data_IF_976362270344
#
_entry.id   IF_976362270344
#
_cell.length_a   1.000
_cell.length_b   1.000
_cell.length_c   1.000
_cell.angle_alpha   90.00
_cell.angle_beta   90.00
_cell.angle_gamma   90.00
#
_symmetry.space_group_name_H-M   'P 1'
#
loop_
_entity.id
_entity.type
_entity.pdbx_description
1 polymer ?
#
# COMPACT_ATOMS: atom_id res chain seq x y z
N UNK A 1 13.54 5.80 15.02
CA UNK A 1 12.66 7.03 14.52
C UNK A 1 11.18 6.55 15.27
N UNK A 2 10.39 7.57 15.80
CA UNK A 2 9.70 7.30 16.65
C UNK A 2 7.84 6.83 15.71
N UNK A 3 7.39 5.94 15.97
CA UNK A 3 5.62 6.15 15.15
C UNK A 3 5.38 7.42 14.57
N UNK A 4 5.41 8.54 15.31
CA UNK A 4 4.73 9.72 15.20
C UNK A 4 5.43 10.59 13.60
N UNK A 5 6.90 10.35 14.23
CA UNK A 5 7.82 10.79 12.53
C UNK A 5 7.47 10.00 11.48
N UNK A 6 7.36 8.55 11.45
CA UNK A 6 7.94 7.40 10.44
C UNK A 6 6.47 7.94 9.78
N UNK A 7 5.41 8.26 10.62
CA UNK A 7 3.95 8.07 10.06
C UNK A 7 4.31 9.96 9.50
N UNK A 8 4.52 11.07 9.81
CA UNK A 8 4.37 12.30 9.07
C UNK A 8 5.23 11.87 8.07
N UNK A 9 6.70 11.63 8.03
CA UNK A 9 7.41 11.62 6.97
C UNK A 9 7.22 10.80 6.17
N UNK A 10 6.00 9.56 6.09
CA UNK A 10 5.47 9.03 5.13
C UNK A 10 4.52 9.69 4.40
N UNK A 11 3.67 10.35 4.88
CA UNK A 11 2.70 10.75 4.51
C UNK A 11 3.08 12.45 3.43
N UNK A 12 4.29 12.83 4.13
CA UNK A 12 4.75 13.70 3.30
C UNK A 12 5.58 13.75 2.02
N UNK A 13 5.77 12.37 2.21
CA UNK A 13 7.11 12.59 0.81
C UNK A 13 6.70 10.90 0.05
N UNK A 14 5.77 10.32 0.70
CA UNK A 14 4.91 9.53 -0.48
C UNK A 14 4.34 9.78 -1.07
N UNK A 15 4.60 8.66 -2.99
CA UNK A 15 4.22 9.53 -4.10
C UNK A 15 3.80 8.70 -4.43
N UNK A 16 2.60 7.90 -5.06
CA UNK A 16 1.84 6.92 -5.82
C UNK A 16 1.93 7.17 -7.10
N UNK A 17 3.16 7.12 -7.45
CA UNK A 17 3.90 6.89 -9.28
C UNK A 17 2.85 6.85 -10.19
N UNK A 18 2.63 5.13 -9.59
CA UNK A 18 1.68 4.65 -10.59
C UNK A 18 0.74 3.74 -10.08
N UNK A 19 -0.98 4.38 -9.95
CA UNK A 19 -1.47 3.14 -8.92
C UNK A 19 -2.31 2.41 -9.66
N UNK A 20 -2.61 1.02 -8.89
CA UNK A 20 -3.12 -0.27 -9.80
C UNK A 20 -3.91 -0.03 -10.38
N UNK A 21 -4.59 0.09 -11.98
CA UNK A 21 -5.48 0.30 -12.54
C UNK A 21 -7.31 -0.48 -11.90
N UNK A 22 -6.83 -1.80 -11.89
CA UNK A 22 -8.07 -2.45 -11.00
C UNK A 22 -8.34 -2.43 -9.81
N UNK A 23 -9.58 -2.53 -9.92
CA UNK A 23 -10.22 -2.02 -8.34
C UNK A 23 -9.80 -3.70 -7.54
N UNK A 24 -10.18 -3.01 -6.11
CA UNK A 24 -10.39 -4.10 -4.80
C UNK A 24 -11.74 -5.03 -5.35
N UNK A 25 -11.12 -6.29 -5.58
CA UNK A 25 -12.68 -7.17 -5.21
C UNK A 25 -13.16 -7.16 -3.91
N UNK A 26 -14.64 -6.94 -4.26
CA UNK A 26 -15.72 -6.49 -2.49
C UNK A 26 -15.68 -8.04 -1.98
N UNK A 27 -15.44 -9.21 -3.02
CA UNK A 27 -16.09 -9.99 -1.90
C UNK A 27 -15.08 -11.47 -2.05
N UNK A 28 -13.82 -10.87 -2.67
CA UNK A 28 -12.83 -11.83 -2.80
C UNK A 28 -11.83 -11.42 -2.44
N UNK A 29 -10.90 -12.12 -2.06
CA UNK A 29 -9.25 -11.62 -1.77
C UNK A 29 -8.82 -10.93 -2.98
N UNK A 30 -7.96 -9.89 -2.63
CA UNK A 30 -7.33 -9.37 -3.62
C UNK A 30 -5.72 -9.14 -3.45
N UNK A 31 -4.78 -9.43 -4.47
CA UNK A 31 -2.85 -9.26 -4.71
C UNK A 31 -2.98 -7.62 -4.97
N UNK A 32 -2.08 -7.37 -4.40
CA UNK A 32 -2.00 -5.72 -4.72
C UNK A 32 -0.51 -5.60 -4.43
N UNK A 33 -0.07 -6.16 -5.90
CA UNK A 33 1.02 -6.12 -5.99
C UNK A 33 2.38 -4.76 -6.06
N UNK A 34 3.22 -4.55 -5.58
CA UNK A 34 3.92 -3.34 -5.64
C UNK A 34 5.07 -3.09 -5.84
N UNK A 35 6.09 -2.41 -6.25
CA UNK A 35 7.12 -1.78 -6.66
C UNK A 35 7.49 -0.36 -5.80
N UNK A 36 8.19 -0.68 -4.65
CA UNK A 36 8.77 0.67 -3.88
C UNK A 36 9.83 0.86 -4.39
N UNK A 37 9.98 2.28 -4.34
CA UNK A 37 11.43 2.88 -4.35
C UNK A 37 11.53 4.06 -3.72
N UNK A 38 13.00 4.06 -2.92
CA UNK A 38 13.56 4.88 -2.20
C UNK A 38 14.62 5.45 -2.53
N UNK A 39 15.47 6.24 -2.20
CA UNK A 39 16.81 6.56 -2.35
C UNK A 39 17.52 5.58 -1.07
N UNK A 40 18.75 5.52 -1.47
CA UNK A 40 19.44 4.14 -0.18
C UNK A 40 20.00 5.65 0.80
N UNK A 41 19.59 4.99 2.21
CA UNK A 41 20.48 5.60 3.04
C UNK A 41 21.66 4.56 3.64
N UNK A 42 22.33 4.09 2.84
CA UNK A 42 23.46 3.15 2.82
C UNK A 42 24.55 3.59 1.62
N UNK A 43 24.07 3.42 0.74
CA UNK A 43 24.45 3.83 -0.86
C UNK A 43 24.04 5.61 -1.44
N UNK A 44 24.84 6.34 -0.69
CA UNK A 44 23.64 7.77 -1.42
C UNK A 44 24.21 7.87 -2.70
N UNK A 45 23.12 8.31 -3.86
CA UNK A 45 22.71 8.06 -5.19
C UNK A 45 22.48 6.93 -5.57
N UNK A 46 22.69 6.18 -5.26
CA UNK A 46 21.47 4.51 -5.31
C UNK A 46 20.30 4.51 -4.89
N UNK A 47 19.62 3.46 -5.04
CA UNK A 47 17.95 3.64 -5.43
C UNK A 47 17.54 1.74 -4.64
N UNK A 48 17.22 1.79 -3.58
CA UNK A 48 16.80 0.53 -2.98
C UNK A 48 15.09 0.41 -3.99
N UNK A 49 15.51 -0.88 -4.54
CA UNK A 49 14.18 -1.30 -4.99
C UNK A 49 13.42 -2.76 -3.92
N UNK A 50 12.11 -2.36 -3.34
CA UNK A 50 11.75 -3.41 -2.48
C UNK A 50 10.29 -3.78 -3.93
N UNK A 51 10.56 -4.78 -3.38
CA UNK A 51 9.38 -5.60 -4.19
C UNK A 51 7.98 -6.48 -3.49
N UNK A 52 6.68 -6.56 -3.39
CA UNK A 52 6.03 -7.19 -2.61
C UNK A 52 4.62 -6.70 -3.26
N UNK A 53 3.80 -7.80 -2.34
CA UNK A 53 2.40 -7.97 -2.42
C UNK A 53 1.76 -7.55 -1.34
N UNK A 54 0.51 -6.84 -1.17
CA UNK A 54 -0.09 -7.03 0.06
C UNK A 54 -1.52 -8.03 -0.58
N UNK A 55 -1.87 -8.63 0.33
CA UNK A 55 -2.74 -9.90 -0.04
C UNK A 55 -3.85 -9.07 1.17
N UNK A 56 -5.26 -8.27 0.58
CA UNK A 56 -6.45 -7.91 1.22
C UNK A 56 -7.26 -8.97 0.82
N UNK A 57 -7.69 -9.28 1.97
CA UNK A 57 -8.85 -10.98 2.17
C UNK A 57 -9.51 -10.20 3.95
N UNK A 58 -10.86 -11.36 3.77
CA UNK A 58 -11.93 -11.38 4.65
C UNK A 58 -11.30 -12.19 5.66
N UNK A 59 -11.21 -11.69 7.17
CA UNK A 59 -11.39 -12.11 8.24
C UNK A 59 -11.86 -13.55 8.02
N UNK A 60 -11.14 -14.72 8.89
CA UNK A 60 -11.62 -16.00 8.94
C UNK A 60 -12.72 -15.85 9.73
N UNK A 61 -12.68 -14.82 10.72
CA UNK A 61 -13.84 -14.53 12.07
C UNK A 61 -14.72 -13.22 11.57
N UNK A 62 -15.91 -13.14 11.97
CA UNK A 62 -16.67 -11.96 12.05
C UNK A 62 -15.55 -11.13 13.10
N UNK A 63 -14.88 -9.64 12.57
CA UNK A 63 -14.60 -9.05 13.47
C UNK A 63 -15.40 -7.75 13.75
N UNK A 64 -15.18 -7.07 14.82
CA UNK A 64 -15.57 -6.12 15.39
C UNK A 64 -15.57 -5.00 14.01
N UNK A 65 -16.27 -4.07 13.97
CA UNK A 65 -16.04 -2.69 12.92
C UNK A 65 -15.09 -2.22 13.57
N UNK A 66 -14.11 -1.63 12.43
CA UNK A 66 -12.76 -0.82 11.90
C UNK A 66 -11.46 -1.35 13.57
N UNK A 67 -11.42 -2.74 13.02
CA UNK A 67 -10.66 -3.55 13.54
C UNK A 67 -9.67 -4.28 12.10
N UNK A 68 -9.41 -3.40 11.66
CA UNK A 68 -8.10 -4.27 10.26
C UNK A 68 -7.19 -4.72 11.01
N UNK A 69 -6.28 -5.99 10.11
CA UNK A 69 -5.55 -6.62 10.48
C UNK A 69 -4.59 -6.21 9.61
N UNK A 70 -3.19 -6.00 10.46
CA UNK A 70 -1.69 -6.02 9.57
C UNK A 70 -1.13 -6.74 9.91
N UNK A 71 -0.75 -7.66 9.01
CA UNK A 71 -0.26 -8.57 9.09
C UNK A 71 1.52 -8.88 8.28
N UNK A 72 2.48 -9.39 8.47
CA UNK A 72 3.40 -8.74 7.40
C UNK A 72 4.39 -7.42 7.76
N UNK A 73 3.71 -6.72 8.09
CA UNK A 73 4.46 -5.40 8.45
C UNK A 73 5.34 -5.26 9.70
N UNK A 74 6.52 -5.21 9.86
CA UNK A 74 7.47 -4.95 10.74
C UNK A 74 7.45 -3.64 11.74
N UNK A 75 6.53 -3.23 12.41
CA UNK A 75 6.18 -1.92 12.30
C UNK A 75 7.30 -2.12 14.22
N UNK A 76 7.09 -3.08 14.54
CA UNK A 76 7.72 -3.67 16.06
C UNK A 76 9.14 -3.16 15.78
N UNK A 77 9.79 -3.61 14.77
CA UNK A 77 11.22 -3.56 14.40
C UNK A 77 11.78 -1.87 13.78
N UNK A 78 10.70 -1.41 13.37
CA UNK A 78 10.95 -0.30 12.73
C UNK A 78 10.63 1.65 14.16
N UNK A 79 9.64 0.72 14.92
CA UNK A 79 9.26 2.24 15.39
C UNK A 79 8.91 1.82 16.85
N UNK A 80 9.06 0.53 17.20
CA UNK A 80 8.83 -0.10 18.61
C UNK A 80 7.64 0.23 18.97
N UNK A 81 6.53 -0.39 18.43
CA UNK A 81 5.22 0.48 18.12
C UNK A 81 4.35 -1.63 17.55
N UNK A 82 3.82 -1.96 18.70
CA UNK A 82 2.89 -3.42 18.41
C UNK A 82 1.63 -2.91 17.98
N UNK A 83 1.18 -3.67 17.02
CA UNK A 83 -0.28 -3.80 16.02
C UNK A 83 -1.53 -3.11 16.75
N UNK A 84 -2.17 -3.15 18.12
CA UNK A 84 -2.83 -2.42 18.61
C UNK A 84 -1.93 -0.85 18.99
N UNK A 85 -0.88 -0.22 19.35
CA UNK A 85 -0.41 0.94 19.04
C UNK A 85 -0.43 1.42 17.50
N UNK A 86 -0.42 0.98 16.64
CA UNK A 86 -0.24 1.30 15.44
C UNK A 86 -2.05 1.56 15.34
N UNK A 87 -2.97 0.65 15.62
CA UNK A 87 -4.10 0.66 15.43
C UNK A 87 -4.86 2.22 16.15
N UNK A 88 -4.51 2.05 17.19
CA UNK A 88 -5.12 3.30 18.07
C UNK A 88 -4.19 4.65 17.38
N UNK A 89 -3.28 4.91 17.11
CA UNK A 89 -2.51 5.78 16.64
C UNK A 89 -3.12 6.60 15.14
N UNK A 90 -2.83 5.32 14.70
CA UNK A 90 -4.05 5.57 13.14
C UNK A 90 -5.57 5.97 13.44
N UNK A 91 -6.27 5.28 14.34
CA UNK A 91 -7.48 5.94 14.46
C UNK A 91 -7.74 7.69 15.03
N UNK A 92 -7.05 7.69 15.71
CA UNK A 92 -7.00 9.33 16.65
C UNK A 92 -6.53 10.06 15.72
N UNK A 93 -6.01 9.58 14.08
CA UNK A 93 -5.70 10.84 13.08
C UNK A 93 -6.57 10.72 12.38
N UNK A 94 -8.09 9.62 12.44
CA UNK A 94 -9.39 9.54 11.78
C UNK A 94 -8.63 8.89 10.74
N UNK A 95 -7.49 8.00 10.44
CA UNK A 95 -7.21 7.30 9.76
C UNK A 95 -7.71 5.36 9.62
N UNK A 96 -9.39 5.16 9.02
CA UNK A 96 -9.47 3.60 8.71
C UNK A 96 -9.33 3.26 7.60
N UNK A 97 -9.20 1.97 8.61
CA UNK A 97 -9.47 0.71 7.27
C UNK A 97 -10.56 -0.18 7.78
N UNK A 98 -11.06 -0.82 6.14
CA UNK A 98 -12.18 -1.59 6.56
C UNK A 98 -11.39 -3.02 7.53
N UNK A 99 -12.35 -3.29 8.26
CA UNK A 99 -12.02 -4.34 9.00
C UNK A 99 -11.99 -6.06 8.20
N UNK A 100 -10.68 -5.89 7.08
CA UNK A 100 -10.06 -6.90 6.29
C UNK A 100 -8.75 -7.48 6.89
N UNK A 101 -8.30 -8.51 6.65
CA UNK A 101 -6.89 -9.18 6.74
C UNK A 101 -5.79 -8.01 5.62
N UNK A 102 -4.93 -7.31 5.87
CA UNK A 102 -4.01 -7.34 4.88
C UNK A 102 -2.76 -7.36 5.22
N UNK A 103 -2.50 -8.46 4.72
CA UNK A 103 -1.23 -9.06 4.22
C UNK A 103 -0.15 -9.54 3.79
N UNK A 104 1.25 -8.29 4.11
CA UNK A 104 2.19 -7.97 3.28
C UNK A 104 3.44 -9.17 3.50
N UNK A 105 3.73 -9.10 1.66
CA UNK A 105 4.73 -10.04 1.76
C UNK A 105 5.73 -8.96 0.62
N UNK A 106 6.88 -8.88 1.45
CA UNK A 106 8.28 -8.60 0.47
C UNK A 106 8.77 -9.72 -0.07
N UNK A 107 9.13 -9.93 -1.06
CA UNK A 107 9.45 -11.43 -1.59
C UNK A 107 11.25 -10.89 -2.51
N UNK A 108 11.71 -9.25 -2.68
CA UNK A 108 12.83 -9.23 -3.64
C UNK A 108 12.73 -7.27 -2.57
N UNK A 109 14.71 -7.65 -2.63
CA UNK A 109 15.32 -6.30 -1.97
C UNK A 109 16.28 -6.13 -2.98
N UNK A 110 16.39 -5.25 -4.03
CA UNK A 110 17.53 -4.92 -4.64
C UNK A 110 18.05 -3.66 -4.89
N UNK A 111 19.22 -3.63 -5.47
CA UNK A 111 19.67 -2.29 -5.59
C UNK A 111 19.89 -1.89 -7.08
N UNK A 112 18.87 -0.21 -7.55
CA UNK A 112 19.45 0.00 -8.71
C UNK A 112 20.08 1.32 -8.56
N UNK A 113 21.32 1.10 -9.50
CA UNK A 113 22.23 1.46 -9.66
C UNK A 113 21.96 3.18 -10.10
N UNK A 114 21.82 4.57 -9.20
CA UNK A 114 21.68 5.53 -9.89
C UNK A 114 20.38 6.24 -8.87
N UNK A 115 20.47 7.63 -9.12
CA UNK A 115 19.34 8.26 -8.41
C UNK A 115 17.99 8.14 -8.51
N UNK A 116 17.05 8.13 -7.20
CA UNK A 116 15.60 7.81 -7.58
C UNK A 116 14.95 8.59 -8.90
N UNK A 117 15.43 9.51 -9.42
CA UNK A 117 14.63 10.22 -10.31
C UNK A 117 14.78 9.18 -12.16
N UNK A 118 15.93 8.65 -12.20
CA UNK A 118 16.37 7.56 -13.00
C UNK A 118 15.68 6.18 -12.65
N UNK A 119 15.14 5.53 -11.30
CA UNK A 119 14.91 4.56 -11.46
C UNK A 119 13.71 4.31 -11.29
N UNK A 120 12.85 5.82 -11.31
CA UNK A 120 11.60 6.03 -11.48
C UNK A 120 10.85 5.78 -13.20
N UNK A 121 11.78 6.49 -13.66
CA UNK A 121 11.70 6.39 -15.10
C UNK A 121 12.02 5.22 -15.58
N UNK A 122 12.91 4.31 -15.49
CA UNK A 122 13.03 3.12 -15.64
C UNK A 122 11.91 1.95 -15.13
N UNK A 123 11.86 1.98 -13.86
CA UNK A 123 10.62 1.06 -13.69
C UNK A 123 8.90 1.57 -14.18
N UNK A 124 8.57 3.22 -14.60
CA UNK A 124 7.97 3.07 -15.08
C UNK A 124 7.47 2.65 -16.68
N UNK A 125 9.05 3.00 -17.45
CA UNK A 125 9.14 2.71 -18.57
C UNK A 125 8.63 0.82 -18.83
N UNK A 126 9.35 0.51 -17.84
CA UNK A 126 9.48 -1.33 -17.42
C UNK A 126 8.06 -1.93 -17.48
N UNK A 127 6.85 -0.72 -16.51
CA UNK A 127 5.66 -1.54 -16.28
C UNK A 127 4.98 -0.99 -17.77
N UNK A 128 5.03 -0.01 -18.50
CA UNK A 128 4.35 0.11 -19.28
C UNK A 128 4.63 -0.72 -21.08
N UNK A 129 6.08 -0.88 -20.85
CA UNK A 129 6.28 -1.94 -21.78
C UNK A 129 5.83 -3.30 -21.89
N UNK A 130 5.51 -3.56 -20.52
CA UNK A 130 5.34 -5.00 -20.01
C UNK A 130 3.64 -5.10 -20.27
N UNK A 131 2.97 -3.94 -20.36
CA UNK A 131 1.53 -3.54 -20.31
C UNK A 131 1.14 -4.43 -18.99
N UNK A 132 2.22 -3.89 -17.93
CA UNK A 132 1.73 -4.48 -16.51
C UNK A 132 0.38 -3.56 -16.36
N UNK A 133 -0.44 -4.13 -15.60
CA UNK A 133 -1.78 -3.43 -15.02
C UNK A 133 -2.07 -3.80 -13.50
N UNK A 134 -1.37 -4.56 -12.72
CA UNK A 134 -0.58 -4.96 -11.79
C UNK A 134 -0.15 -4.69 -10.74
N UNK A 135 0.36 -4.07 -11.21
CA UNK A 135 1.73 -3.46 -10.20
C UNK A 135 1.05 -2.39 -9.58
N UNK A 136 1.62 -1.48 -8.85
CA UNK A 136 1.54 -0.41 -8.22
C UNK A 136 3.17 0.22 -8.21
N UNK A 137 3.26 1.54 -8.59
CA UNK A 137 4.75 2.29 -8.69
C UNK A 137 4.68 2.97 -7.61
N UNK A 138 5.26 2.87 -6.07
CA UNK A 138 5.49 4.04 -5.00
C UNK A 138 6.76 4.30 -4.49
N UNK A 139 6.95 5.55 -4.08
CA UNK A 139 7.89 6.22 -3.70
C UNK A 139 7.73 6.47 -2.70
N UNK A 140 8.98 6.30 -1.28
CA UNK A 140 8.51 7.21 0.04
C UNK A 140 10.10 7.08 0.24
N UNK A 141 10.00 7.35 1.68
CA UNK A 141 11.66 7.32 2.22
C UNK A 141 11.51 5.78 3.11
N UNK A 142 12.63 5.60 2.89
CA UNK A 142 13.52 3.61 2.89
C UNK A 142 12.98 3.25 4.32
N UNK A 143 13.12 4.28 5.55
CA UNK A 143 13.10 4.06 7.22
C UNK A 143 11.38 4.23 7.25
N UNK A 144 10.69 4.35 6.35
CA UNK A 144 9.12 4.78 6.64
C UNK A 144 8.47 3.65 5.59
N UNK A 145 9.14 2.96 4.59
CA UNK A 145 8.28 1.86 3.60
C UNK A 145 7.03 1.62 3.93
N UNK A 146 6.93 0.69 5.03
CA UNK A 146 5.58 0.36 5.25
C UNK A 146 4.21 1.31 5.49
N UNK A 147 4.83 2.56 6.01
CA UNK A 147 3.59 3.19 5.89
C UNK A 147 3.36 3.83 4.56
N UNK A 148 4.36 3.78 3.76
CA UNK A 148 4.04 4.55 2.44
C UNK A 148 3.67 3.18 1.80
N UNK A 149 3.57 1.75 1.98
CA UNK A 149 3.05 0.60 1.44
C UNK A 149 1.51 0.93 2.01
N UNK A 150 1.34 0.96 3.41
CA UNK A 150 -0.18 1.39 4.15
C UNK A 150 -1.05 2.48 3.24
N UNK A 151 -0.70 3.46 3.01
CA UNK A 151 -0.79 4.93 2.68
C UNK A 151 -1.38 4.45 0.84
N UNK A 152 -0.28 3.51 0.15
CA UNK A 152 -0.97 2.79 -1.17
C UNK A 152 -2.16 1.86 -1.25
N UNK A 153 -2.05 1.05 0.02
CA UNK A 153 -3.28 0.48 -0.26
C UNK A 153 -4.38 1.43 0.42
N UNK A 154 -4.62 1.88 1.23
CA UNK A 154 -5.61 2.94 1.43
C UNK A 154 -5.87 3.64 0.46
N UNK A 155 -5.51 4.53 -0.35
CA UNK A 155 -5.25 4.72 -1.79
C UNK A 155 -6.33 3.71 -2.87
N UNK A 156 -6.00 3.19 -2.89
CA UNK A 156 -6.60 1.58 -3.89
C UNK A 156 -7.81 1.35 -3.17
N UNK A 157 -8.25 1.43 -2.00
CA UNK A 157 -9.20 0.61 -1.18
C UNK A 157 -10.42 1.89 -1.49
N UNK A 158 -10.14 3.09 -1.16
CA UNK A 158 -10.91 4.75 -1.67
C UNK A 158 -11.49 4.36 -3.16
N UNK A 159 -10.66 4.51 -3.63
CA UNK A 159 -10.70 4.59 -5.46
C UNK A 159 -11.50 3.18 -5.31
N UNK A 160 -11.58 1.56 -5.36
CA UNK A 160 -12.38 0.98 -5.31
C UNK A 160 -13.99 0.90 -4.59
N UNK A 161 -13.96 1.78 -3.26
CA UNK A 161 -15.24 2.43 -3.09
C UNK A 161 -16.33 2.96 -3.65
N UNK A 162 -15.39 3.59 -4.33
CA UNK A 162 -16.46 4.41 -5.19
C UNK A 162 -16.69 4.21 -6.62
N UNK A 163 -16.10 2.87 -7.22
CA UNK A 163 -15.92 2.44 -8.12
C UNK A 163 -17.29 0.90 -7.78
N UNK A 164 -17.04 0.06 -6.66
CA UNK A 164 -18.23 -0.28 -6.01
C UNK A 164 -19.43 -0.40 -5.86
N UNK A 165 -19.47 1.19 -5.83
CA UNK A 165 -20.86 1.64 -4.92
C UNK A 165 -21.41 2.20 -6.46
N UNK A 166 -20.84 2.37 -7.18
CA UNK A 166 -21.37 3.13 -8.69
C UNK A 166 -21.81 1.81 -9.55
N UNK A 167 -21.05 0.31 -9.37
CA UNK A 167 -21.34 -0.66 -9.90
C UNK A 167 -22.47 -1.26 -9.30
N UNK A 168 -22.46 -1.69 -8.14
CA UNK A 168 -23.97 -1.78 -7.13
C UNK A 168 -24.68 -1.52 -7.29
N UNK A 169 -24.87 0.09 -7.68
CA UNK A 169 -26.21 1.58 -7.79
C UNK A 169 -26.86 0.82 -9.70
N UNK A 170 -25.34 0.79 -10.80
CA UNK A 170 -25.91 0.10 -11.55
C UNK A 170 -26.65 -1.02 -12.09
N UNK A 171 -26.31 -2.47 -10.84
CA UNK A 171 -26.73 -3.15 -10.81
C UNK A 171 -28.47 -3.14 -10.61
N UNK A 172 -28.55 -2.86 -9.14
CA UNK A 172 -30.10 -1.93 -8.47
C UNK A 172 -30.70 -1.78 -9.89
N UNK A 173 -30.54 -0.66 -10.68
CA UNK A 173 -31.30 0.14 -11.87
C UNK A 173 -31.42 -0.87 -12.75
N UNK A 174 -30.72 -2.28 -13.20
CA UNK A 174 -30.84 -2.99 -14.20
C UNK A 174 -31.73 -4.23 -13.89
N UNK A 175 -32.25 -4.06 -12.41
CA UNK A 175 -32.98 -5.17 -12.07
C UNK A 175 -34.46 -4.86 -12.23
N UNK A 176 -34.56 -3.58 -11.99
CA UNK A 176 -35.83 -2.62 -11.93
C UNK A 176 -36.72 -2.57 -13.13
N UNK A 177 -35.48 -2.54 -14.19
CA UNK A 177 -35.89 -2.03 -15.66
C UNK A 177 -36.28 -3.57 -16.43
#
# INVERSE_FOLDING_TARGET
MNIQDGWEKALKHTKIIRPRPKDLLTFEATEVPYIFLSESLVNLGDTVVRKGQVMVEKPAIILPSNLPQFEGFDFEKEFHSGQDMILNFLLVRGVTFPSLKYNNKTYSLDIYEGHLEKAIGYYSDKLQRGEDVTNGLVVGPEDSWQFSVLIFIATQIMRSADGDIRRLLERFRKEQG
#
